data_IF_043437837788
#
_entry.id   IF_043437837788
#
_cell.length_a   1.000
_cell.length_b   1.000
_cell.length_c   1.000
_cell.angle_alpha   90.00
_cell.angle_beta   90.00
_cell.angle_gamma   90.00
#
_symmetry.space_group_name_H-M   'P 1'
#
loop_
_entity.id
_entity.type
_entity.pdbx_description
1 polymer ?
#
# COMPACT_ATOMS: atom_id res chain seq x y z
N UNK A 1 -3.88 0.27 10.96
CA UNK A 1 -5.47 -1.17 10.43
C UNK A 1 -5.21 -1.87 11.82
N UNK A 2 -6.40 -1.44 12.59
CA UNK A 2 -6.69 -2.42 13.66
C UNK A 2 -7.13 -3.94 13.43
N UNK A 3 -6.34 -5.36 14.01
CA UNK A 3 -7.47 -6.21 13.88
C UNK A 3 -8.57 -6.39 14.54
N UNK A 4 -8.52 -6.03 15.67
CA UNK A 4 -10.19 -5.83 16.29
C UNK A 4 -10.95 -5.21 15.51
N UNK A 5 -10.84 -4.04 14.45
CA UNK A 5 -11.90 -3.83 13.73
C UNK A 5 -12.17 -4.13 12.27
N UNK A 6 -10.97 -5.09 12.25
CA UNK A 6 -11.42 -6.11 11.26
C UNK A 6 -12.25 -7.29 11.86
N UNK A 7 -12.11 -7.65 12.90
CA UNK A 7 -13.13 -8.82 13.83
C UNK A 7 -14.70 -8.02 13.64
N UNK A 8 -14.86 -6.60 13.77
CA UNK A 8 -16.31 -6.02 13.98
C UNK A 8 -16.77 -6.44 12.92
N UNK A 9 -15.75 -5.97 11.57
CA UNK A 9 -16.63 -5.93 10.04
C UNK A 9 -16.83 -7.15 9.06
N UNK A 10 -16.50 -8.43 9.96
CA UNK A 10 -16.79 -9.50 9.92
C UNK A 10 -17.91 -10.12 10.61
N UNK A 11 -17.92 -10.08 11.39
CA UNK A 11 -19.57 -9.91 12.70
C UNK A 11 -20.29 -9.21 12.37
N UNK A 12 -20.17 -8.01 11.11
CA UNK A 12 -21.52 -6.91 10.56
C UNK A 12 -21.31 -7.46 9.12
N UNK A 13 -20.60 -8.48 8.89
CA UNK A 13 -21.16 -8.93 7.57
C UNK A 13 -20.69 -8.28 6.38
N UNK A 14 -19.29 -7.20 6.68
CA UNK A 14 -19.23 -6.51 5.43
C UNK A 14 -17.88 -6.80 4.91
N UNK A 15 -17.79 -8.20 5.25
CA UNK A 15 -16.02 -8.93 5.12
C UNK A 15 -16.05 -10.25 5.03
N UNK A 16 -16.40 -10.93 3.76
CA UNK A 16 -15.70 -12.13 4.03
C UNK A 16 -15.25 -12.52 4.45
N UNK A 17 -15.05 -13.91 5.81
CA UNK A 17 -13.82 -14.13 6.17
C UNK A 17 -13.14 -15.75 5.92
N UNK A 18 -13.33 -15.48 4.94
CA UNK A 18 -12.76 -17.14 4.24
C UNK A 18 -11.67 -15.91 2.88
N UNK A 19 -11.37 -15.11 2.35
CA UNK A 19 -10.65 -14.11 1.34
C UNK A 19 -9.87 -14.04 1.66
N UNK A 20 -9.00 -13.97 0.65
CA UNK A 20 -7.74 -12.75 0.69
C UNK A 20 -8.08 -11.11 0.81
N UNK A 21 -8.00 -10.74 2.25
CA UNK A 21 -7.98 -8.92 2.11
C UNK A 21 -6.84 -8.50 1.48
N UNK A 22 -7.44 -7.84 -0.08
CA UNK A 22 -6.74 -6.71 -0.48
C UNK A 22 -6.57 -5.44 -0.18
N UNK A 23 -5.94 -4.53 -0.77
CA UNK A 23 -6.00 -3.12 -0.32
C UNK A 23 -7.39 -2.59 -0.36
N UNK A 24 -7.90 -2.96 -1.49
CA UNK A 24 -8.90 -2.52 -2.23
C UNK A 24 -10.36 -2.56 -1.65
N UNK A 25 -10.17 -3.90 -0.87
CA UNK A 25 -11.11 -4.40 -0.52
C UNK A 25 -11.11 -3.57 1.24
N UNK A 26 -10.08 -3.37 1.68
CA UNK A 26 -9.79 -2.46 2.78
C UNK A 26 -10.36 -1.44 2.69
N UNK A 27 -10.37 -0.69 1.74
CA UNK A 27 -10.54 0.62 1.59
C UNK A 27 -12.00 0.97 0.96
N UNK A 28 -12.70 -0.11 0.31
CA UNK A 28 -14.08 0.00 0.16
C UNK A 28 -14.70 -0.25 1.30
N UNK A 29 -14.30 -0.49 2.38
CA UNK A 29 -14.69 -0.67 3.61
C UNK A 29 -14.34 0.37 4.46
N UNK A 30 -13.91 1.58 4.30
CA UNK A 30 -13.11 2.61 4.90
C UNK A 30 -12.00 2.52 6.26
N UNK A 31 -12.34 1.08 6.09
CA UNK A 31 -11.34 0.87 7.55
C UNK A 31 -9.86 1.38 6.93
N UNK A 32 -9.21 1.12 5.84
CA UNK A 32 -8.13 1.88 5.42
C UNK A 32 -7.80 2.74 4.25
N UNK A 33 -7.03 3.42 4.64
CA UNK A 33 -7.38 4.97 3.84
C UNK A 33 -6.06 4.76 2.79
N UNK A 34 -5.44 3.45 2.53
CA UNK A 34 -4.27 3.51 2.02
C UNK A 34 -3.90 4.12 0.87
N UNK A 35 -2.61 5.23 1.71
CA UNK A 35 -1.93 6.20 1.03
C UNK A 35 -1.18 5.49 0.09
N UNK A 36 0.18 6.68 -0.38
CA UNK A 36 1.51 6.77 -0.50
C UNK A 36 2.53 5.29 -0.09
N UNK A 37 2.27 4.97 1.46
CA UNK A 37 2.99 4.14 2.34
C UNK A 37 1.55 2.70 2.35
N UNK A 38 0.88 2.71 1.53
CA UNK A 38 -0.18 1.05 1.40
C UNK A 38 -0.80 1.56 3.21
N UNK A 39 -1.16 0.28 3.48
CA UNK A 39 -1.76 -0.03 4.99
C UNK A 39 -1.16 -0.92 5.91
N UNK A 40 -0.88 -0.32 7.00
CA UNK A 40 0.03 -1.21 8.13
C UNK A 40 -0.91 -1.83 8.74
N UNK A 41 -0.92 -2.96 9.47
CA UNK A 41 -1.42 -4.25 10.11
C UNK A 41 -0.88 -4.04 11.48
N UNK A 42 -1.93 -3.33 12.68
CA UNK A 42 -1.60 -3.28 13.65
C UNK A 42 -2.27 -4.26 15.08
N UNK A 43 -1.62 -4.92 15.71
CA UNK A 43 -1.84 -5.86 16.72
C UNK A 43 -2.95 -5.55 17.99
N UNK A 44 -4.23 -4.81 17.95
CA UNK A 44 -4.70 -3.88 18.63
C UNK A 44 -5.88 -5.10 18.92
N UNK A 45 -6.94 -5.57 19.90
CA UNK A 45 -7.66 -6.10 19.82
C UNK A 45 -7.75 -7.63 19.52
N UNK A 46 -8.42 -8.30 19.91
CA UNK A 46 -8.42 -9.77 19.26
C UNK A 46 -8.88 -10.50 17.68
N UNK A 47 -8.27 -11.08 17.30
CA UNK A 47 -8.63 -11.33 16.10
C UNK A 47 -8.83 -13.50 15.74
N UNK A 48 -9.89 -14.34 14.95
CA UNK A 48 -10.08 -15.37 15.43
C UNK A 48 -10.14 -15.65 13.87
N UNK A 49 -10.43 -15.01 13.03
CA UNK A 49 -10.62 -15.41 11.11
C UNK A 49 -9.17 -15.82 10.47
N UNK A 50 -9.67 -16.65 9.97
CA UNK A 50 -9.05 -17.23 9.08
C UNK A 50 -8.42 -16.33 7.34
N UNK A 51 -7.98 -15.30 7.65
CA UNK A 51 -7.87 -14.35 6.57
C UNK A 51 -6.34 -14.31 6.03
N UNK A 52 -6.03 -14.29 4.41
CA UNK A 52 -5.08 -13.57 3.91
C UNK A 52 -5.21 -12.21 4.11
N UNK A 53 -3.62 -11.59 4.10
CA UNK A 53 -3.59 -10.01 4.13
C UNK A 53 -2.53 -9.41 3.37
N UNK A 54 -3.10 -9.03 1.80
CA UNK A 54 -1.99 -8.24 1.10
C UNK A 54 -1.79 -6.79 1.38
N UNK A 55 -0.37 -6.45 2.28
CA UNK A 55 -0.55 -5.58 3.17
C UNK A 55 0.94 -4.62 2.79
N UNK A 56 1.22 -3.81 3.18
CA UNK A 56 2.65 -2.89 3.02
C UNK A 56 3.38 -3.33 3.87
N UNK A 57 3.22 -3.45 5.03
CA UNK A 57 3.77 -3.95 6.56
C UNK A 57 2.71 -4.57 7.44
N UNK A 58 3.19 -5.17 8.49
CA UNK A 58 2.16 -5.85 9.73
C UNK A 58 3.70 -5.57 11.34
N UNK A 59 3.25 -4.99 12.00
CA UNK A 59 3.19 -5.25 13.41
C UNK A 59 3.96 -6.60 14.03
N UNK A 60 4.42 -6.50 15.07
CA UNK A 60 5.18 -7.86 15.08
C UNK A 60 4.01 -8.62 16.11
N UNK A 61 3.37 -8.08 17.26
CA UNK A 61 1.60 -8.90 17.66
C UNK A 61 0.86 -8.53 16.60
N UNK A 62 0.80 -8.17 15.56
CA UNK A 62 -0.08 -8.23 14.53
C UNK A 62 0.17 -9.46 13.99
N UNK A 63 1.39 -9.71 13.43
CA UNK A 63 1.90 -11.25 12.54
C UNK A 63 1.22 -12.66 13.28
N UNK A 64 2.00 -12.37 14.95
CA UNK A 64 1.51 -13.52 15.70
C UNK A 64 0.08 -13.27 16.05
N UNK A 65 -0.45 -12.33 16.31
CA UNK A 65 -2.02 -12.66 15.96
C UNK A 65 -2.96 -13.45 14.98
N UNK A 66 -2.18 -12.78 13.80
CA UNK A 66 -3.02 -13.68 12.54
C UNK A 66 -2.30 -15.09 12.03
N UNK A 67 -0.90 -15.45 12.39
CA UNK A 67 -0.57 -16.38 12.66
C UNK A 67 -1.35 -17.62 13.52
N UNK A 68 -1.28 -16.90 14.39
CA UNK A 68 -2.37 -17.91 15.70
C UNK A 68 -4.06 -18.17 15.12
N UNK A 69 -4.16 -16.34 14.51
CA UNK A 69 -5.72 -17.40 14.09
C UNK A 69 -5.78 -17.95 12.28
N UNK A 70 -4.57 -18.80 12.24
CA UNK A 70 -4.24 -19.27 11.10
C UNK A 70 -4.40 -18.61 9.68
N UNK A 71 -4.13 -17.26 9.54
CA UNK A 71 -3.88 -16.56 8.77
C UNK A 71 -2.58 -16.39 7.73
N UNK A 72 -2.84 -15.38 6.89
CA UNK A 72 -1.21 -15.45 5.93
C UNK A 72 -1.38 -13.48 5.96
N UNK A 73 -0.09 -13.33 6.00
CA UNK A 73 0.38 -12.08 5.77
C UNK A 73 1.19 -12.07 4.37
N UNK A 74 0.56 -11.14 3.21
CA UNK A 74 1.89 -10.98 1.90
C UNK A 74 2.26 -9.55 2.27
N UNK A 75 3.57 -9.29 2.79
CA UNK A 75 4.05 -7.88 2.95
C UNK A 75 4.18 -7.99 1.33
N UNK A 76 3.81 -7.01 0.11
CA UNK A 76 4.10 -6.35 -0.86
C UNK A 76 5.28 -5.88 -0.26
N UNK A 77 6.51 -5.97 -0.60
CA UNK A 77 7.40 -4.81 -0.84
C UNK A 77 7.69 -4.09 -1.35
N UNK A 78 7.83 -2.58 -0.49
CA UNK A 78 8.00 -1.65 -1.85
C UNK A 78 9.01 -1.66 -2.11
N UNK A 79 9.07 -1.33 -4.06
CA UNK A 79 10.12 -0.62 -4.48
C UNK A 79 10.37 0.73 -3.94
N UNK A 80 12.08 0.51 -2.92
CA UNK A 80 12.30 1.43 -2.14
C UNK A 80 12.30 3.14 -2.82
N UNK A 81 12.10 3.66 -2.20
CA UNK A 81 11.43 5.39 -2.37
C UNK A 81 12.45 5.78 -2.75
N UNK A 82 14.09 5.37 -2.21
CA UNK A 82 15.59 6.06 -2.99
C UNK A 82 15.99 5.50 -4.16
N UNK A 83 14.86 4.26 -5.20
CA UNK A 83 14.81 4.07 -6.39
C UNK A 83 13.69 4.72 -7.18
N UNK A 84 12.79 5.25 -6.66
CA UNK A 84 11.74 6.43 -7.39
C UNK A 84 12.33 7.63 -7.43
N UNK A 85 13.10 8.02 -5.73
CA UNK A 85 13.56 9.25 -6.25
C UNK A 85 14.95 9.53 -6.71
N UNK A 86 15.98 8.36 -7.05
CA UNK A 86 16.88 8.43 -8.54
C UNK A 86 16.33 8.53 -10.12
N UNK A 87 14.42 7.53 -10.05
CA UNK A 87 14.05 7.47 -11.07
C UNK A 87 13.47 8.95 -11.58
N UNK A 88 13.46 9.33 -10.44
CA UNK A 88 12.62 11.35 -11.30
C UNK A 88 13.45 12.29 -11.24
N UNK A 89 14.97 11.89 -10.32
CA UNK A 89 15.92 12.83 -10.59
C UNK A 89 16.72 12.61 -11.80
N UNK A 90 16.04 13.75 -12.79
CA UNK A 90 16.45 14.22 -13.84
C UNK A 90 15.66 14.29 -15.05
N UNK A 91 14.57 13.50 -14.77
CA UNK A 91 13.24 14.13 -15.38
C UNK A 91 12.67 15.25 -15.72
N UNK A 92 12.99 16.06 -14.85
CA UNK A 92 12.45 17.54 -14.77
C UNK A 92 13.78 18.55 -15.65
N UNK A 93 14.49 18.11 -15.55
CA UNK A 93 15.75 18.43 -16.12
C UNK A 93 16.15 18.25 -17.74
N UNK A 94 15.71 16.76 -18.50
CA UNK A 94 16.11 16.42 -19.36
C UNK A 94 14.61 17.28 -19.89
N UNK A 95 13.40 17.11 -19.07
CA UNK A 95 12.71 17.67 -20.33
C UNK A 95 12.35 19.06 -20.59
N UNK A 96 13.36 20.28 -19.30
CA UNK A 96 13.74 21.15 -19.75
C UNK A 96 15.10 21.59 -20.34
N UNK A 97 16.05 20.72 -20.53
CA UNK A 97 16.76 20.89 -21.73
C UNK A 97 16.30 20.68 -23.29
N UNK A 98 15.55 19.67 -22.85
CA UNK A 98 14.79 19.37 -24.09
C UNK A 98 13.80 20.26 -25.38
N UNK A 99 13.06 20.73 -24.18
CA UNK A 99 12.11 22.09 -23.66
C UNK A 99 13.27 23.49 -24.60
N UNK A 100 14.55 23.73 -23.84
CA UNK A 100 15.09 24.62 -24.32
C UNK A 100 16.00 24.43 -25.42
N UNK A 101 16.57 23.35 -25.84
CA UNK A 101 17.30 22.70 -27.21
C UNK A 101 15.68 23.48 -28.15
N UNK A 102 14.59 22.53 -28.59
CA UNK A 102 13.48 23.18 -29.21
C UNK A 102 13.30 24.23 -29.14
N UNK A 103 13.61 25.42 -28.64
CA UNK A 103 13.31 26.41 -28.56
C UNK A 103 14.89 27.09 -29.02
N UNK A 104 15.83 26.76 -29.03
CA UNK A 104 16.85 27.30 -29.43
C UNK A 104 17.14 26.85 -31.12
N UNK A 105 16.58 25.69 -31.27
CA UNK A 105 16.60 25.49 -32.97
C UNK A 105 15.82 26.18 -33.39
N UNK A 106 14.56 26.50 -32.76
CA UNK A 106 13.99 27.30 -33.71
C UNK A 106 14.08 29.04 -33.93
N UNK A 107 14.72 29.41 -33.03
CA UNK A 107 15.65 30.71 -32.61
C UNK A 107 16.65 30.79 -34.14
N UNK A 108 16.94 29.22 -34.56
CA UNK A 108 18.29 29.70 -35.58
C UNK A 108 17.94 29.46 -36.60
N UNK A 109 16.40 29.27 -37.26
CA UNK A 109 16.48 29.16 -38.59
C UNK A 109 14.98 30.05 -39.06
N UNK A 110 15.28 31.28 -37.87
CA UNK A 110 14.85 32.56 -38.32
C UNK A 110 15.65 34.08 -38.97
#
# INVERSE_FOLDING_TARGET
MNLGAIQKLIDAGKLEPNGTLDHEALKATGLARGGRDGVRLLGKGDFSAKLAFRVAGASKGAREAVEKAGGAIEIIERKDPAELAKAKKGKAREARLADKAGKNAAKAQA
#
